data_IF_871243809263
#
_entry.id   IF_871243809263
#
_cell.length_a   1.000
_cell.length_b   1.000
_cell.length_c   1.000
_cell.angle_alpha   90.00
_cell.angle_beta   90.00
_cell.angle_gamma   90.00
#
_symmetry.space_group_name_H-M   'P 1'
#
loop_
_entity.id
_entity.type
_entity.pdbx_description
1 polymer ?
#
# COMPACT_ATOMS: atom_id res chain seq x y z
N UNK A 1 -7.32 11.38 11.19
CA UNK A 1 -6.61 10.56 10.22
C UNK A 1 -5.47 11.26 8.74
N UNK A 2 -4.71 10.66 8.79
CA UNK A 2 -3.87 11.60 7.72
C UNK A 2 -3.89 11.51 5.95
N UNK A 3 -3.67 12.34 5.32
CA UNK A 3 -4.12 12.39 4.37
C UNK A 3 -4.25 11.28 3.10
N UNK A 4 -2.97 10.77 3.45
CA UNK A 4 -2.11 9.41 3.33
C UNK A 4 -3.49 7.92 2.98
N UNK A 5 -3.80 8.54 4.49
CA UNK A 5 -5.28 7.24 4.61
C UNK A 5 -6.46 7.62 3.92
N UNK A 6 -7.09 8.49 4.19
CA UNK A 6 -7.58 9.16 2.96
C UNK A 6 -7.87 9.01 1.42
N UNK A 7 -6.71 9.18 1.47
CA UNK A 7 -6.49 8.99 0.07
C UNK A 7 -6.59 7.48 -0.76
N UNK A 8 -5.97 6.36 0.31
CA UNK A 8 -5.03 4.97 0.09
C UNK A 8 -6.20 4.00 0.75
N UNK A 9 -7.03 4.32 1.35
CA UNK A 9 -7.79 3.33 2.30
C UNK A 9 -8.83 2.68 1.39
N UNK A 10 -9.06 2.96 0.20
CA UNK A 10 -10.50 1.91 -0.55
C UNK A 10 -9.17 1.11 -1.29
N UNK A 11 -8.04 1.30 -1.16
CA UNK A 11 -6.83 0.66 -2.18
C UNK A 11 -6.65 -0.93 -1.60
N UNK A 12 -6.21 -0.29 -0.19
CA UNK A 12 -5.94 -1.16 0.61
C UNK A 12 -7.10 -2.16 1.51
N UNK A 13 -8.30 -1.70 1.25
CA UNK A 13 -9.45 -2.52 1.88
C UNK A 13 -9.64 -3.58 0.65
N UNK A 14 -9.89 -3.34 -1.44
CA UNK A 14 -9.98 -3.66 -2.25
C UNK A 14 -8.80 -5.22 -2.12
N UNK A 15 -7.31 -4.82 -1.80
CA UNK A 15 -6.43 -5.66 -1.71
C UNK A 15 -6.23 -6.64 -0.43
N UNK A 16 -6.99 -6.00 0.37
CA UNK A 16 -7.18 -6.95 1.71
C UNK A 16 -8.51 -8.13 1.40
N UNK A 17 -9.49 -7.50 0.77
CA UNK A 17 -10.39 -8.54 0.08
C UNK A 17 -10.44 -9.67 -0.94
N UNK A 18 -9.30 -9.00 -1.97
CA UNK A 18 -8.55 -9.81 -2.81
C UNK A 18 -7.68 -10.78 -1.89
N UNK A 19 -6.48 -10.80 -0.79
CA UNK A 19 -6.09 -11.62 -0.07
C UNK A 19 -7.05 -12.80 0.69
N UNK A 20 -8.23 -12.13 0.85
CA UNK A 20 -9.33 -13.51 1.64
C UNK A 20 -9.72 -14.25 0.29
N UNK A 21 -10.32 -13.56 -0.77
CA UNK A 21 -10.99 -14.56 -1.40
C UNK A 21 -9.64 -15.34 -2.18
N UNK A 22 -8.43 -14.83 -2.14
CA UNK A 22 -7.50 -15.79 -2.77
C UNK A 22 -6.94 -16.97 -1.68
N UNK A 23 -7.09 -16.33 -0.45
CA UNK A 23 -6.63 -17.27 0.62
C UNK A 23 -8.02 -18.55 0.39
N UNK A 24 -8.94 -18.48 0.19
CA UNK A 24 -10.50 -19.20 0.20
C UNK A 24 -10.37 -19.88 -0.53
N UNK A 25 -9.74 -19.64 -2.01
CA UNK A 25 -9.73 -20.95 -3.05
C UNK A 25 -8.25 -21.37 -2.57
N UNK A 26 -7.42 -20.87 -2.19
CA UNK A 26 -5.61 -21.40 -2.09
C UNK A 26 -5.78 -22.36 -1.17
N UNK A 27 -6.40 -22.12 0.24
CA UNK A 27 -5.96 -22.88 1.68
C UNK A 27 -7.14 -23.98 1.46
N UNK A 28 -8.33 -24.16 0.61
CA UNK A 28 -9.85 -25.04 -0.01
C UNK A 28 -8.91 -26.71 -0.40
N UNK A 29 -8.82 -27.29 1.02
CA UNK A 29 -7.99 -28.88 0.55
C UNK A 29 -9.06 -29.41 -0.26
N UNK A 30 -8.91 -30.40 -1.15
CA UNK A 30 -9.83 -31.09 -1.35
C UNK A 30 -10.06 -32.41 -0.25
N UNK A 31 -11.24 -33.19 -0.64
CA UNK A 31 -11.17 -34.41 0.37
C UNK A 31 -10.70 -35.66 -0.69
N UNK A 32 -9.56 -36.04 -0.31
CA UNK A 32 -8.75 -37.18 -0.90
C UNK A 32 -9.87 -38.28 0.06
N UNK A 33 -10.25 -39.46 -1.15
CA UNK A 33 -10.99 -41.10 -0.40
C UNK A 33 -9.67 -41.63 -0.21
N UNK A 34 -10.30 -42.12 0.97
CA UNK A 34 -9.36 -43.56 1.91
C UNK A 34 -8.90 -44.31 0.68
N UNK A 35 -9.42 -45.06 -0.13
CA UNK A 35 -9.49 -45.71 -1.17
C UNK A 35 -7.83 -45.42 -1.78
N UNK A 36 -7.48 -44.36 -2.08
CA UNK A 36 -6.37 -43.98 -3.10
C UNK A 36 -5.30 -44.33 -2.49
N UNK A 37 -4.53 -44.93 -3.52
CA UNK A 37 -3.05 -45.27 -3.48
C UNK A 37 -2.09 -44.35 -2.93
N UNK A 38 -0.81 -44.66 -2.42
CA UNK A 38 0.19 -43.42 -1.96
C UNK A 38 0.63 -42.52 -2.95
N UNK A 39 0.65 -43.40 -4.36
CA UNK A 39 1.62 -42.68 -5.14
C UNK A 39 0.47 -41.34 -5.90
N UNK A 40 -1.22 -41.69 -5.70
CA UNK A 40 -2.12 -41.20 -6.56
C UNK A 40 -2.61 -39.89 -5.46
N UNK A 41 -2.63 -40.15 -3.96
CA UNK A 41 -2.09 -38.92 -2.90
C UNK A 41 -0.93 -38.26 -3.00
N UNK A 42 0.07 -38.70 -3.39
CA UNK A 42 1.00 -37.42 -3.74
C UNK A 42 0.99 -36.71 -5.18
N UNK A 43 0.43 -37.49 -5.75
CA UNK A 43 0.25 -36.59 -6.82
C UNK A 43 -0.55 -35.45 -7.12
N UNK A 44 -1.89 -35.79 -6.17
CA UNK A 44 -2.71 -35.22 -5.90
C UNK A 44 -2.59 -33.94 -5.07
N UNK A 45 -1.29 -34.14 -3.69
CA UNK A 45 -0.87 -33.30 -3.25
C UNK A 45 0.07 -31.87 -4.27
N UNK A 46 1.07 -32.79 -4.88
CA UNK A 46 1.83 -32.11 -5.94
C UNK A 46 1.02 -30.79 -6.90
N UNK A 47 -0.22 -31.19 -7.44
CA UNK A 47 -1.14 -30.79 -8.15
C UNK A 47 -2.20 -29.66 -7.28
N UNK A 48 -2.52 -29.91 -5.81
CA UNK A 48 -2.92 -29.16 -4.70
C UNK A 48 -1.52 -27.49 -4.81
N UNK A 49 -0.46 -28.48 -4.33
CA UNK A 49 0.78 -27.11 -4.48
C UNK A 49 0.49 -26.19 -5.25
N UNK A 50 0.67 -26.99 -6.54
CA UNK A 50 0.44 -26.19 -7.43
C UNK A 50 -0.86 -25.05 -8.22
N UNK A 51 -1.61 -25.67 -7.62
CA UNK A 51 -2.95 -25.02 -8.42
C UNK A 51 -3.01 -23.95 -6.69
N UNK A 52 -2.48 -24.31 -5.24
CA UNK A 52 -2.07 -22.88 -4.56
C UNK A 52 -1.12 -22.06 -5.04
N UNK A 53 -0.12 -21.91 -5.54
CA UNK A 53 0.54 -20.95 -5.69
C UNK A 53 0.57 -20.22 -7.20
N UNK A 54 -0.59 -21.30 -7.81
CA UNK A 54 -1.31 -19.95 -9.13
C UNK A 54 -2.04 -19.18 -8.65
N UNK A 55 -2.68 -19.85 -7.37
CA UNK A 55 -4.19 -18.91 -7.06
C UNK A 55 -3.35 -17.87 -6.44
N UNK A 56 -2.42 -18.12 -5.14
CA UNK A 56 -1.80 -16.96 -4.69
C UNK A 56 -1.52 -15.75 -5.74
N UNK A 57 -0.60 -16.24 -6.64
CA UNK A 57 0.03 -15.61 -7.53
C UNK A 57 -0.55 -14.66 -8.75
N UNK A 58 -2.03 -15.53 -8.92
CA UNK A 58 -3.02 -14.36 -9.61
C UNK A 58 -3.66 -13.37 -8.37
N UNK A 59 -3.52 -13.38 -7.65
CA UNK A 59 -4.25 -12.60 -6.01
C UNK A 59 -3.49 -11.79 -5.91
N UNK A 60 -1.88 -11.71 -5.26
CA UNK A 60 -0.93 -11.03 -5.51
C UNK A 60 -0.76 -10.04 -6.62
N UNK A 61 -0.86 -10.21 -7.88
CA UNK A 61 -0.40 -9.74 -9.32
C UNK A 61 -2.38 -9.08 -9.53
N UNK A 62 -2.99 -9.29 -8.81
CA UNK A 62 -4.17 -8.58 -8.76
C UNK A 62 -4.83 -7.62 -7.78
N UNK A 63 -3.20 -7.53 -6.75
CA UNK A 63 -3.77 -6.53 -5.81
C UNK A 63 -2.40 -5.39 -6.43
N UNK A 64 -1.59 -5.94 -6.91
CA UNK A 64 -0.67 -4.66 -7.36
C UNK A 64 -1.30 -3.98 -8.92
N UNK A 65 -1.93 -5.15 -9.48
CA UNK A 65 -2.69 -3.91 -10.74
C UNK A 65 -3.96 -3.17 -10.07
N UNK A 66 -4.30 -3.44 -8.74
CA UNK A 66 -5.39 -2.63 -8.48
C UNK A 66 -4.65 -1.36 -7.65
N UNK A 67 -3.44 -1.42 -6.93
CA UNK A 67 -2.56 0.01 -6.99
C UNK A 67 -2.15 0.67 -8.23
N UNK A 68 -1.47 -0.03 -9.20
CA UNK A 68 -1.10 0.51 -10.26
C UNK A 68 -2.64 1.23 -10.68
N UNK A 69 -3.76 0.81 -11.03
CA UNK A 69 -5.01 1.53 -11.40
C UNK A 69 -5.42 2.70 -10.31
N UNK A 70 -5.05 2.34 -9.27
CA UNK A 70 -5.31 3.22 -8.58
C UNK A 70 -4.56 4.68 -8.34
N UNK A 71 -3.74 4.33 -8.69
CA UNK A 71 -2.34 5.57 -8.56
C UNK A 71 -2.53 6.23 -9.83
N UNK A 72 -2.43 6.11 -11.01
CA UNK A 72 -2.63 6.44 -12.11
C UNK A 72 -4.10 6.68 -12.50
N UNK A 73 -4.77 6.10 -13.69
CA UNK A 73 -5.79 6.42 -14.48
C UNK A 73 -6.86 7.21 -13.22
N UNK A 74 -7.20 6.46 -11.80
CA UNK A 74 -8.29 6.85 -11.14
C UNK A 74 -7.63 8.26 -10.21
N UNK A 75 -5.97 9.08 -10.64
CA UNK A 75 -5.60 9.60 -9.72
C UNK A 75 -5.41 9.76 -8.73
N UNK A 76 -5.27 8.96 -8.20
CA UNK A 76 -5.39 8.99 -6.50
C UNK A 76 -4.08 9.32 -6.08
N UNK A 77 -3.01 9.57 -7.33
CA UNK A 77 -1.43 10.06 -6.82
C UNK A 77 -1.51 11.40 -6.81
N UNK A 78 -2.32 12.20 -7.93
CA UNK A 78 -3.02 13.58 -7.92
C UNK A 78 -3.75 13.90 -6.78
N UNK A 79 -4.32 13.52 -6.24
CA UNK A 79 -5.75 13.81 -5.18
C UNK A 79 -4.93 13.58 -4.26
N UNK A 80 -3.90 12.75 -4.00
CA UNK A 80 -2.68 13.09 -2.67
C UNK A 80 -2.10 14.26 -2.83
N UNK A 81 -1.14 14.54 -3.70
CA UNK A 81 -0.59 15.32 -4.27
C UNK A 81 -1.11 16.94 -3.72
N UNK A 82 -2.53 17.34 -4.52
CA UNK A 82 -3.39 18.09 -4.59
C UNK A 82 -3.70 18.48 -3.32
N UNK A 83 -3.55 17.72 -2.29
CA UNK A 83 -4.27 18.13 -1.22
C UNK A 83 -3.17 18.34 0.18
N UNK A 84 -1.87 17.65 -0.12
CA UNK A 84 -0.69 18.21 0.65
C UNK A 84 -0.51 19.65 0.22
N UNK A 85 -0.44 19.62 -1.17
CA UNK A 85 0.10 21.00 -1.82
C UNK A 85 -0.97 22.52 -1.51
N UNK A 86 -2.10 22.03 -1.72
CA UNK A 86 -3.39 22.65 -1.15
C UNK A 86 -3.08 23.06 0.45
N UNK A 87 -2.59 21.94 1.32
CA UNK A 87 -2.66 22.67 2.86
C UNK A 87 -1.06 23.11 3.00
N UNK A 88 0.05 22.93 2.39
CA UNK A 88 1.10 23.48 2.41
C UNK A 88 1.21 25.36 1.97
N UNK A 89 -0.22 25.58 0.86
CA UNK A 89 0.04 26.67 0.62
C UNK A 89 -1.03 27.48 1.33
N UNK A 90 -2.06 27.02 2.36
CA UNK A 90 -2.68 27.74 3.32
C UNK A 90 -1.91 27.79 4.46
N UNK A 91 -0.88 27.27 5.21
CA UNK A 91 0.25 27.49 6.21
C UNK A 91 1.44 28.76 5.64
N UNK A 92 1.80 28.39 3.88
CA UNK A 92 2.40 29.47 3.74
C UNK A 92 1.60 30.99 3.71
N UNK A 93 0.49 30.86 3.56
CA UNK A 93 -0.31 32.17 3.83
C UNK A 93 -0.90 32.56 5.27
N UNK A 94 -1.09 31.89 6.11
CA UNK A 94 -0.89 31.86 7.08
C UNK A 94 0.38 32.91 7.94
N UNK A 95 1.69 32.31 6.96
CA UNK A 95 2.52 32.75 7.71
C UNK A 95 3.39 34.23 6.95
N UNK A 96 1.98 34.55 6.52
CA UNK A 96 2.46 35.83 5.37
C UNK A 96 3.52 36.27 4.45
N UNK A 97 3.72 34.81 3.59
CA UNK A 97 4.96 34.50 2.59
C UNK A 97 4.68 34.57 1.36
N UNK A 98 4.23 35.34 1.03
CA UNK A 98 4.02 34.87 -0.42
C UNK A 98 5.05 34.45 -1.88
N UNK A 99 6.16 34.83 -1.29
CA UNK A 99 7.12 34.55 -2.48
C UNK A 99 7.66 33.42 -1.98
N UNK A 100 7.18 32.51 -1.44
CA UNK A 100 7.40 30.88 -1.22
C UNK A 100 6.29 29.94 -2.06
N UNK A 101 6.62 28.77 -2.64
CA UNK A 101 6.40 28.12 -3.04
C UNK A 101 6.53 26.61 -2.63
N UNK A 102 5.80 25.87 -2.16
CA UNK A 102 5.69 24.80 -1.65
C UNK A 102 5.11 23.52 -2.27
N UNK A 103 5.86 22.38 -3.22
CA UNK A 103 5.40 21.46 -4.36
C UNK A 103 5.66 20.09 -3.83
N UNK A 104 4.85 19.60 -3.86
CA UNK A 104 5.35 17.71 -3.67
C UNK A 104 6.21 17.52 -4.81
N UNK A 105 7.67 16.73 -5.10
CA UNK A 105 8.56 16.34 -6.18
C UNK A 105 7.37 15.08 -6.42
N UNK A 106 7.78 15.13 -7.89
CA UNK A 106 6.97 14.51 -9.39
C UNK A 106 7.30 13.85 -9.62
N UNK A 107 9.15 13.35 -9.92
CA UNK A 107 9.83 12.44 -10.63
C UNK A 107 10.44 11.78 -10.16
N UNK A 108 9.97 10.60 -9.43
CA UNK A 108 8.83 10.34 -9.10
C UNK A 108 8.03 11.12 -8.40
N UNK A 109 6.32 10.62 -8.10
CA UNK A 109 6.09 11.34 -7.25
C UNK A 109 6.04 10.70 -5.55
N UNK A 110 7.09 11.42 -4.72
CA UNK A 110 6.94 11.38 -3.67
C UNK A 110 6.40 11.87 -2.53
N UNK A 111 6.53 11.71 -0.77
CA UNK A 111 6.05 12.30 0.26
C UNK A 111 7.09 13.25 0.54
N UNK A 112 8.20 14.35 -0.59
CA UNK A 112 8.92 14.73 -0.17
C UNK A 112 8.38 16.15 -0.62
N UNK A 113 8.19 17.07 0.16
CA UNK A 113 7.87 18.48 -0.04
C UNK A 113 8.88 19.31 -0.49
N UNK A 114 8.97 20.15 -1.73
CA UNK A 114 10.20 20.80 -2.00
C UNK A 114 9.49 22.20 -1.98
N UNK A 115 11.04 23.11 -1.30
CA UNK A 115 9.68 24.50 -1.04
C UNK A 115 11.59 25.59 -2.03
N UNK A 116 10.58 26.57 -2.21
CA UNK A 116 11.48 27.12 -3.41
C UNK A 116 11.17 28.40 -3.08
N UNK A 117 12.16 29.46 -2.58
CA UNK A 117 11.74 30.78 -2.48
C UNK A 117 13.08 31.54 -1.95
N UNK A 118 13.26 32.80 -1.60
CA UNK A 118 14.78 33.07 -1.47
C UNK A 118 14.30 33.57 0.19
N UNK A 119 15.20 32.87 0.84
CA UNK A 119 15.09 32.74 2.36
C UNK A 119 16.63 32.64 2.86
N UNK A 120 16.98 32.94 3.97
CA UNK A 120 18.07 32.93 5.02
C UNK A 120 17.77 31.43 5.52
N UNK A 121 19.12 30.62 6.17
CA UNK A 121 19.23 29.95 6.91
C UNK A 121 18.34 29.88 8.16
N UNK A 122 17.94 30.96 8.59
CA UNK A 122 16.95 30.49 10.05
C UNK A 122 15.60 30.53 9.16
N UNK A 123 15.20 31.10 8.50
CA UNK A 123 13.76 31.16 7.74
C UNK A 123 13.36 29.42 7.39
N UNK A 124 15.10 29.06 6.33
CA UNK A 124 15.10 27.69 5.40
C UNK A 124 14.42 26.20 6.71
N UNK A 125 15.53 26.53 8.02
CA UNK A 125 15.09 25.67 9.33
C UNK A 125 13.85 25.76 10.18
N UNK A 126 12.95 27.17 10.18
CA UNK A 126 11.67 27.55 10.41
C UNK A 126 10.46 26.58 9.38
N UNK A 127 10.99 27.17 7.67
CA UNK A 127 9.64 26.07 7.08
C UNK A 127 10.01 24.72 7.21
N UNK A 128 11.02 24.43 7.11
CA UNK A 128 11.08 23.16 7.55
C UNK A 128 11.33 22.01 8.33
N UNK A 129 10.78 22.81 9.87
CA UNK A 129 10.02 22.54 10.81
C UNK A 129 8.77 22.17 10.70
N UNK A 130 8.29 23.54 10.44
CA UNK A 130 6.54 23.78 10.03
C UNK A 130 6.11 23.01 8.66
N UNK A 131 6.78 22.86 7.55
CA UNK A 131 6.33 21.41 7.13
C UNK A 131 6.35 20.17 7.28
N UNK A 132 7.50 19.66 8.20
CA UNK A 132 7.71 18.60 8.33
C UNK A 132 6.10 17.61 9.42
N UNK A 133 5.38 19.26 9.89
CA UNK A 133 3.71 18.60 10.74
C UNK A 133 2.41 18.58 10.25
N UNK A 134 3.08 18.83 8.68
CA UNK A 134 2.05 18.63 7.38
C UNK A 134 1.89 17.20 7.19
N UNK A 135 0.31 16.66 7.50
CA UNK A 135 0.03 15.40 7.01
C UNK A 135 0.01 14.90 5.76
N UNK A 136 0.69 13.85 5.78
CA UNK A 136 1.19 13.24 3.97
C UNK A 136 2.59 13.68 3.81
N UNK A 137 3.48 14.80 4.42
CA UNK A 137 4.77 14.82 4.34
C UNK A 137 5.64 13.93 4.57
N UNK A 138 6.73 13.41 4.65
CA UNK A 138 7.42 12.69 5.11
C UNK A 138 8.85 13.38 5.23
N UNK A 139 9.43 14.22 4.16
CA UNK A 139 10.75 15.04 3.84
C UNK A 139 10.02 16.07 3.57
N UNK A 140 10.66 17.18 4.04
CA UNK A 140 11.02 18.85 3.48
C UNK A 140 12.37 18.75 2.95
N UNK A 141 12.56 19.38 2.27
CA UNK A 141 13.76 20.17 0.89
C UNK A 141 13.47 21.88 0.12
N UNK A 142 14.82 22.14 0.36
CA UNK A 142 15.16 23.22 -0.39
C UNK A 142 15.19 22.95 -1.69
N UNK A 143 14.50 23.66 -2.97
CA UNK A 143 14.78 23.40 -4.24
C UNK A 143 17.01 23.32 -4.48
N UNK A 144 17.59 23.97 -4.30
CA UNK A 144 18.77 24.50 -3.98
C UNK A 144 19.91 23.29 -3.27
N UNK A 145 18.86 22.27 -2.49
CA UNK A 145 19.44 21.13 -1.61
C UNK A 145 19.59 20.20 -2.48
N UNK A 146 20.81 19.30 -2.30
CA UNK A 146 20.82 17.89 -3.66
C UNK A 146 19.52 17.15 -3.43
N UNK A 147 19.43 15.98 -4.15
CA UNK A 147 18.34 15.16 -4.05
C UNK A 147 18.64 13.76 -3.38
N UNK A 148 18.25 13.67 -1.72
CA UNK A 148 18.30 12.20 -1.53
C UNK A 148 17.42 11.50 -1.80
N UNK A 149 17.77 10.22 -1.27
CA UNK A 149 17.10 9.25 -1.32
C UNK A 149 15.79 9.45 -0.90
N UNK A 150 14.65 9.05 -2.24
CA UNK A 150 13.23 9.63 -1.33
C UNK A 150 12.50 8.25 -1.96
N UNK A 151 11.46 7.56 -1.10
CA UNK A 151 10.77 6.19 -1.34
C UNK A 151 9.28 7.01 -2.14
N UNK A 152 9.39 6.38 -3.67
CA UNK A 152 8.26 6.62 -4.54
C UNK A 152 7.16 6.42 -3.87
N UNK A 153 5.86 7.44 -4.18
CA UNK A 153 4.59 7.46 -3.27
C UNK A 153 3.86 5.80 -4.20
N UNK A 154 4.22 5.62 -5.14
CA UNK A 154 3.91 4.07 -5.54
C UNK A 154 4.08 2.96 -5.17
N UNK A 155 5.55 3.10 -4.96
CA UNK A 155 6.41 1.77 -4.11
C UNK A 155 5.33 1.58 -2.82
N UNK A 156 5.86 2.74 -2.00
CA UNK A 156 4.61 2.92 -0.56
C UNK A 156 3.52 2.09 -0.63
N UNK A 157 2.73 2.64 -1.06
CA UNK A 157 1.25 2.02 -1.82
C UNK A 157 1.16 0.59 -2.49
N UNK A 158 1.81 0.27 -2.99
CA UNK A 158 2.16 -1.06 -3.64
C UNK A 158 2.52 -2.30 -2.26
N UNK A 159 3.36 -2.02 -1.69
CA UNK A 159 4.08 -2.30 -0.34
C UNK A 159 2.78 -2.31 1.02
N UNK A 160 2.32 -1.37 1.08
CA UNK A 160 1.27 -1.36 1.69
C UNK A 160 0.23 -2.10 1.30
N UNK A 161 -0.13 -2.40 0.08
CA UNK A 161 -1.07 -3.12 -0.42
C UNK A 161 -0.91 -4.63 -0.41
N UNK A 162 0.38 -4.67 -0.33
CA UNK A 162 0.99 -5.98 -0.39
C UNK A 162 0.89 -6.56 1.19
N UNK A 163 0.90 -5.90 1.75
CA UNK A 163 0.31 -5.76 3.49
C UNK A 163 -0.35 -6.54 3.90
N UNK A 164 -1.73 -5.70 3.03
CA UNK A 164 -3.05 -5.75 3.35
C UNK A 164 -3.64 -6.88 2.64
N UNK A 165 -2.92 -7.61 1.50
CA UNK A 165 -3.30 -8.68 1.10
C UNK A 165 -2.57 -10.21 1.62
N UNK A 166 -1.56 -9.63 2.18
CA UNK A 166 -0.96 -11.03 3.35
C UNK A 166 -2.02 -10.80 4.78
N UNK A 167 -2.11 -10.14 4.79
CA UNK A 167 -3.22 -10.13 6.11
C UNK A 167 -4.75 -10.87 5.90
N UNK A 168 -5.12 -10.61 4.74
CA UNK A 168 -6.30 -11.27 3.98
C UNK A 168 -5.93 -12.64 3.83
N UNK A 169 -4.96 -12.90 3.38
CA UNK A 169 -4.42 -14.53 3.36
C UNK A 169 -4.19 -15.10 4.80
N UNK A 170 -3.73 -14.31 5.90
CA UNK A 170 -3.99 -14.66 6.65
C UNK A 170 -5.29 -15.02 7.80
N UNK A 171 -6.21 -14.12 7.72
CA UNK A 171 -7.60 -14.74 7.59
C UNK A 171 -8.08 -15.71 7.07
N UNK A 172 -7.90 -15.79 6.12
CA UNK A 172 -8.69 -17.22 5.36
C UNK A 172 -7.68 -18.48 5.72
N UNK A 173 -6.73 -18.15 5.96
CA UNK A 173 -5.56 -19.62 6.83
C UNK A 173 -6.41 -19.89 8.47
N UNK A 174 -6.27 -18.42 8.99
CA UNK A 174 -7.01 -19.15 10.16
C UNK A 174 -8.44 -19.54 10.04
N UNK A 175 -9.28 -19.57 9.28
CA UNK A 175 -10.76 -19.46 8.87
C UNK A 175 -10.70 -21.28 8.39
N UNK A 176 -9.81 -21.47 7.65
CA UNK A 176 -9.41 -22.76 7.00
C UNK A 176 -8.88 -23.95 8.33
N UNK A 177 -7.96 -23.31 9.34
CA UNK A 177 -7.29 -24.24 10.29
C UNK A 177 -8.90 -24.41 11.37
N UNK A 178 -9.53 -23.27 11.57
CA UNK A 178 -10.91 -23.64 12.26
C UNK A 178 -11.57 -24.78 11.90
N UNK A 179 -11.96 -24.67 10.18
CA UNK A 179 -12.61 -25.75 9.76
C UNK A 179 -11.91 -27.17 9.65
N UNK A 180 -10.63 -27.25 9.75
CA UNK A 180 -10.37 -28.57 9.98
C UNK A 180 -10.23 -29.13 11.53
N UNK A 181 -10.21 -28.11 12.38
CA UNK A 181 -9.87 -28.60 13.75
C UNK A 181 -11.46 -28.91 14.20
N UNK A 182 -12.85 -28.42 13.77
CA UNK A 182 -14.11 -28.63 14.31
C UNK A 182 -14.25 -30.36 13.49
N UNK A 183 -13.87 -30.27 11.73
CA UNK A 183 -14.47 -31.74 11.36
C UNK A 183 -13.68 -32.81 12.28
N UNK A 184 -12.43 -32.82 12.91
CA UNK A 184 -11.79 -33.77 14.29
C UNK A 184 -13.12 -34.17 15.28
N UNK A 185 -13.66 -32.79 15.49
CA UNK A 185 -14.54 -32.55 16.71
C UNK A 185 -15.85 -33.69 16.75
N UNK A 186 -16.42 -33.75 15.32
CA UNK A 186 -18.05 -34.06 15.32
C UNK A 186 -18.32 -36.01 14.91
N UNK A 187 -16.98 -36.65 15.43
CA UNK A 187 -17.15 -37.79 15.47
C UNK A 187 -18.05 -38.31 16.76
#
# INVERSE_FOLDING_TARGET
MTVLWTVYWPVVLATLIVGILAGRVGFRQRKLSDELSAADVAAANLAYRHQKRKMLGIGGAAALFLVAAWHWPLGGGSRFAGKVETAAADELKRVDTPEFTAKLGRTPLSRTLIVSGSANEFQKDGFVRLFRELPGVSRVRWNDQARGFDLPLFVEAALLSLAAFAVGLFFSWIVELRRRVNSYWNW
#
